data_IF_989600723478
#
_entry.id   IF_989600723478
#
_cell.length_a   1.000
_cell.length_b   1.000
_cell.length_c   1.000
_cell.angle_alpha   90.00
_cell.angle_beta   90.00
_cell.angle_gamma   90.00
#
_symmetry.space_group_name_H-M   'P 1'
#
loop_
_entity.id
_entity.type
_entity.pdbx_description
1 polymer ?
#
# COMPACT_ATOMS: atom_id res chain seq x y z
N UNK A 1 -38.46 -30.10 25.14
CA UNK A 1 -37.55 -30.15 23.31
C UNK A 1 -37.81 -29.57 22.21
N UNK A 2 -37.09 -28.53 22.44
CA UNK A 2 -37.83 -27.15 21.54
C UNK A 2 -36.81 -27.49 19.93
N UNK A 3 -37.77 -27.48 19.12
CA UNK A 3 -37.48 -27.26 17.73
C UNK A 3 -36.36 -26.79 17.47
N UNK A 4 -35.14 -27.15 16.28
CA UNK A 4 -33.99 -26.66 16.11
C UNK A 4 -34.70 -25.92 15.00
N UNK A 5 -34.78 -24.68 14.73
CA UNK A 5 -35.12 -24.03 13.73
C UNK A 5 -34.01 -24.17 12.32
N UNK A 6 -34.16 -24.21 11.39
CA UNK A 6 -33.42 -24.59 10.49
C UNK A 6 -33.48 -23.52 9.49
N UNK A 7 -32.84 -22.52 9.84
CA UNK A 7 -32.55 -21.39 9.03
C UNK A 7 -31.90 -21.51 7.54
N UNK A 8 -32.49 -22.67 6.68
CA UNK A 8 -31.98 -21.95 5.28
C UNK A 8 -32.41 -20.68 4.59
N UNK A 9 -31.42 -20.08 4.62
CA UNK A 9 -30.74 -18.56 3.90
C UNK A 9 -31.59 -19.26 2.41
N UNK A 10 -32.64 -19.03 1.89
CA UNK A 10 -32.71 -18.75 0.30
C UNK A 10 -32.40 -18.29 -0.32
N UNK A 11 -30.68 -18.03 -0.99
CA UNK A 11 -29.79 -16.75 -1.30
C UNK A 11 -30.48 -16.57 -3.10
N UNK A 12 -31.34 -17.28 -3.42
CA UNK A 12 -31.54 -18.24 -4.97
C UNK A 12 -32.85 -17.18 -5.61
N UNK A 13 -33.18 -16.27 -4.92
CA UNK A 13 -33.89 -15.00 -6.08
C UNK A 13 -33.51 -14.27 -6.52
N UNK A 14 -32.27 -13.96 -6.51
CA UNK A 14 -32.09 -12.25 -7.15
C UNK A 14 -30.70 -12.67 -8.11
N UNK A 15 -30.54 -12.47 -9.38
CA UNK A 15 -29.15 -12.36 -10.08
C UNK A 15 -28.87 -13.86 -10.31
N UNK A 16 -29.51 -14.64 -11.36
CA UNK A 16 -29.28 -15.37 -12.12
C UNK A 16 -27.72 -15.74 -13.06
N UNK A 17 -27.13 -14.52 -13.48
CA UNK A 17 -26.10 -14.68 -13.88
C UNK A 17 -24.76 -14.41 -13.19
N UNK A 18 -25.15 -13.67 -12.17
CA UNK A 18 -23.84 -13.42 -10.86
C UNK A 18 -23.99 -14.27 -9.67
N UNK A 19 -24.70 -15.19 -9.99
CA UNK A 19 -24.59 -15.86 -8.68
C UNK A 19 -23.06 -16.81 -8.49
N UNK A 20 -23.32 -16.68 -6.94
CA UNK A 20 -21.60 -17.59 -6.38
C UNK A 20 -21.18 -18.74 -7.08
N UNK A 21 -20.81 -19.57 -7.37
CA UNK A 21 -20.14 -20.82 -7.75
C UNK A 21 -20.54 -21.93 -6.58
N UNK A 22 -21.19 -22.88 -6.68
CA UNK A 22 -21.50 -23.75 -6.18
C UNK A 22 -19.99 -24.16 -5.10
N UNK A 23 -19.02 -24.19 -5.70
CA UNK A 23 -17.78 -24.06 -4.61
C UNK A 23 -17.46 -22.97 -3.62
N UNK A 24 -17.82 -21.67 -3.98
CA UNK A 24 -17.70 -20.79 -3.21
C UNK A 24 -18.90 -20.50 -2.63
N UNK A 25 -19.57 -20.97 -2.51
CA UNK A 25 -21.17 -20.99 -1.22
C UNK A 25 -21.08 -21.68 -0.52
N UNK A 26 -19.98 -23.22 -0.99
CA UNK A 26 -19.28 -24.27 0.24
C UNK A 26 -18.46 -23.52 1.04
N UNK A 27 -17.18 -22.83 0.79
CA UNK A 27 -16.40 -22.03 0.93
C UNK A 27 -17.01 -21.48 2.17
N UNK A 28 -17.40 -20.36 1.81
CA UNK A 28 -18.40 -19.55 2.62
C UNK A 28 -19.69 -19.59 3.73
N UNK A 29 -20.22 -20.81 3.23
CA UNK A 29 -20.83 -21.59 4.24
C UNK A 29 -20.20 -22.30 5.65
N UNK A 30 -18.96 -22.73 4.89
CA UNK A 30 -17.81 -23.23 6.04
C UNK A 30 -17.44 -22.33 7.36
N UNK A 31 -16.91 -21.25 6.29
CA UNK A 31 -16.37 -20.22 6.96
C UNK A 31 -17.08 -19.68 8.04
N UNK A 32 -18.70 -18.97 7.88
CA UNK A 32 -19.75 -18.73 9.22
C UNK A 32 -19.88 -19.94 10.04
N UNK A 33 -19.84 -21.00 9.73
CA UNK A 33 -19.41 -21.94 10.65
C UNK A 33 -18.76 -22.30 11.39
N UNK A 34 -17.58 -22.00 10.74
CA UNK A 34 -16.14 -21.61 11.63
C UNK A 34 -16.33 -20.22 12.70
N UNK A 35 -17.11 -19.38 12.75
CA UNK A 35 -17.09 -18.09 13.22
C UNK A 35 -16.70 -16.98 12.71
N UNK A 36 -16.75 -16.87 11.56
CA UNK A 36 -16.22 -15.99 10.58
C UNK A 36 -17.89 -14.89 10.58
N UNK A 37 -17.29 -13.47 10.99
CA UNK A 37 -18.74 -13.01 10.98
C UNK A 37 -18.90 -11.82 9.61
N UNK A 38 -17.38 -11.52 9.02
CA UNK A 38 -16.77 -10.73 8.32
C UNK A 38 -16.91 -11.05 7.20
N UNK A 39 -17.58 -10.54 5.89
CA UNK A 39 -17.89 -10.26 4.52
C UNK A 39 -16.87 -9.80 4.01
N UNK A 40 -16.11 -9.04 4.30
CA UNK A 40 -14.91 -8.39 3.79
C UNK A 40 -13.93 -9.20 3.26
N UNK A 41 -13.07 -9.25 1.92
CA UNK A 41 -12.18 -10.29 1.76
C UNK A 41 -11.20 -9.67 2.85
N UNK A 42 -10.45 -11.01 3.23
CA UNK A 42 -9.65 -10.98 4.16
C UNK A 42 -8.31 -10.46 3.62
N UNK A 43 -7.08 -10.04 4.20
CA UNK A 43 -5.94 -9.11 3.62
C UNK A 43 -5.37 -10.08 2.76
N UNK A 44 -6.02 -9.46 1.50
CA UNK A 44 -5.22 -10.08 0.70
C UNK A 44 -3.54 -10.66 0.53
N UNK A 45 -2.88 -11.35 0.94
CA UNK A 45 -1.49 -11.99 0.60
C UNK A 45 -1.28 -10.97 -0.64
N UNK A 46 -0.65 -9.96 -0.60
CA UNK A 46 0.42 -8.79 -2.25
C UNK A 46 1.63 -9.57 -1.96
N UNK A 47 1.74 -9.93 -2.71
CA UNK A 47 2.64 -10.19 -3.97
C UNK A 47 3.89 -9.68 -3.30
N UNK A 48 4.45 -9.79 -1.61
CA UNK A 48 5.75 -9.34 -1.56
C UNK A 48 7.00 -9.40 -2.47
N UNK A 49 7.12 -8.03 -3.26
CA UNK A 49 8.50 -7.95 -4.65
C UNK A 49 9.18 -7.47 -3.62
N UNK A 50 10.11 -8.50 -3.94
CA UNK A 50 11.77 -8.69 -3.58
C UNK A 50 12.24 -6.91 -3.30
N UNK A 51 11.96 -6.08 -4.07
CA UNK A 51 11.74 -4.98 -3.87
C UNK A 51 11.64 -4.32 -2.71
N UNK A 52 10.81 -4.57 -1.61
CA UNK A 52 10.82 -3.95 -0.54
C UNK A 52 11.32 -5.03 0.74
N UNK A 53 12.37 -5.04 0.70
CA UNK A 53 13.34 -5.31 1.32
C UNK A 53 13.54 -4.33 2.09
N UNK A 54 13.74 -4.19 4.18
CA UNK A 54 13.69 -3.12 5.26
C UNK A 54 15.33 -3.05 4.53
N UNK A 55 16.25 -3.47 4.28
CA UNK A 55 17.92 -2.54 3.41
C UNK A 55 17.26 -1.66 2.46
N UNK A 56 16.11 -2.20 1.78
CA UNK A 56 15.78 -1.12 0.62
C UNK A 56 15.62 0.35 1.01
N UNK A 57 14.47 0.13 2.15
CA UNK A 57 13.89 1.18 2.67
C UNK A 57 14.65 2.11 3.13
N UNK A 58 16.16 1.36 3.75
CA UNK A 58 16.90 2.67 4.58
C UNK A 58 18.04 2.49 4.02
N UNK A 59 18.49 2.02 2.31
CA UNK A 59 18.65 2.99 1.57
C UNK A 59 18.21 4.00 1.02
N UNK A 60 16.80 4.14 0.67
CA UNK A 60 15.96 5.00 0.31
C UNK A 60 16.05 6.47 1.01
N UNK A 61 15.82 6.12 2.21
CA UNK A 61 15.82 6.78 3.63
C UNK A 61 16.77 7.98 3.72
N UNK A 62 18.36 7.02 3.44
CA UNK A 62 19.67 7.39 3.84
C UNK A 62 19.93 8.89 2.32
N UNK A 63 19.49 8.26 1.20
CA UNK A 63 19.48 8.69 -0.26
C UNK A 63 18.42 9.80 -0.21
N UNK A 64 17.46 10.24 0.00
CA UNK A 64 16.96 10.93 -0.24
C UNK A 64 17.04 12.36 1.47
N UNK A 65 17.63 11.51 2.58
CA UNK A 65 18.33 12.81 3.39
C UNK A 65 19.56 13.02 3.29
N UNK A 66 20.52 12.57 2.45
CA UNK A 66 21.66 13.33 2.09
C UNK A 66 21.32 13.82 0.90
N UNK A 67 20.42 13.74 -0.31
CA UNK A 67 20.51 14.50 -1.02
C UNK A 67 18.40 15.34 -1.29
N UNK A 68 18.09 16.05 -1.22
CA UNK A 68 16.81 16.33 -1.32
C UNK A 68 16.17 16.80 -2.92
N UNK A 69 17.27 16.57 -3.51
CA UNK A 69 16.92 16.89 -5.15
C UNK A 69 17.14 15.52 -6.16
N UNK A 70 17.46 14.16 -5.52
CA UNK A 70 17.19 12.84 -6.08
C UNK A 70 15.84 12.77 -6.86
N UNK A 71 15.86 12.67 -8.01
CA UNK A 71 14.54 12.40 -8.60
C UNK A 71 14.06 10.71 -8.67
N UNK A 72 12.86 10.21 -8.82
CA UNK A 72 12.67 8.82 -8.57
C UNK A 72 13.31 8.18 -9.58
N UNK A 73 13.65 8.65 -11.12
CA UNK A 73 14.44 7.93 -12.21
C UNK A 73 15.96 7.36 -11.03
N UNK A 74 16.72 8.65 -10.92
CA UNK A 74 17.43 8.88 -9.84
C UNK A 74 17.70 7.29 -9.04
N UNK A 75 16.67 7.17 -8.47
CA UNK A 75 16.76 6.46 -7.46
C UNK A 75 16.15 5.08 -7.40
N UNK A 76 15.71 5.03 -8.71
CA UNK A 76 15.02 3.59 -8.97
C UNK A 76 16.45 2.99 -10.10
N UNK A 77 17.50 3.68 -10.77
CA UNK A 77 18.64 3.39 -11.29
C UNK A 77 19.94 2.91 -10.33
N UNK A 78 19.81 3.65 -8.81
CA UNK A 78 21.23 2.92 -8.16
C UNK A 78 20.50 2.18 -7.30
N UNK A 79 19.11 1.43 -6.72
CA UNK A 79 18.74 0.92 -6.42
C UNK A 79 18.23 -0.59 -7.52
N UNK A 80 18.91 -0.57 -8.50
CA UNK A 80 17.96 -1.59 -9.32
C UNK A 80 16.14 -1.51 -9.07
N UNK A 81 15.78 -0.75 -8.91
CA UNK A 81 14.65 -0.98 -8.49
C UNK A 81 13.16 -0.20 -9.82
N UNK A 82 12.22 -0.79 -9.65
CA UNK A 82 11.12 -0.11 -10.61
C UNK A 82 10.80 1.13 -9.69
N UNK A 83 10.47 2.12 -10.64
CA UNK A 83 9.89 3.41 -10.27
C UNK A 83 8.74 3.74 -9.45
N UNK A 84 7.86 2.84 -9.43
CA UNK A 84 6.62 2.69 -8.96
C UNK A 84 7.11 2.04 -7.66
N UNK A 85 7.80 0.91 -7.21
CA UNK A 85 8.31 0.65 -5.64
C UNK A 85 9.33 1.14 -4.92
N UNK A 86 9.21 2.67 -5.87
CA UNK A 86 10.16 3.41 -4.46
C UNK A 86 9.32 4.28 -4.62
N UNK A 87 8.75 5.24 -5.79
CA UNK A 87 7.30 6.03 -5.01
C UNK A 87 6.80 5.43 -3.89
N UNK A 88 6.55 3.77 -3.99
CA UNK A 88 5.54 3.50 -2.84
C UNK A 88 6.31 3.54 -1.53
N UNK A 89 7.35 3.23 -1.41
CA UNK A 89 8.15 3.48 -0.01
C UNK A 89 8.21 4.52 0.43
N UNK A 90 8.24 5.52 -1.02
CA UNK A 90 8.65 6.92 -0.38
C UNK A 90 7.25 7.69 0.59
N UNK A 91 6.24 6.72 -0.48
CA UNK A 91 4.94 7.18 0.37
C UNK A 91 4.67 6.72 1.23
N UNK A 92 4.44 5.02 1.30
CA UNK A 92 3.71 4.27 2.14
C UNK A 92 4.60 3.72 3.47
N UNK A 93 5.96 3.51 3.20
CA UNK A 93 6.62 3.07 4.24
C UNK A 93 7.26 4.25 5.10
N UNK A 94 7.85 5.54 4.64
CA UNK A 94 8.71 6.46 4.66
C UNK A 94 7.72 7.84 4.65
N UNK A 95 6.86 7.46 4.30
CA UNK A 95 5.48 8.75 4.58
C UNK A 95 6.01 9.81 4.14
N UNK A 96 7.14 10.24 3.53
CA UNK A 96 7.59 11.32 2.24
C UNK A 96 6.39 11.73 1.21
N UNK A 97 6.72 13.36 1.18
CA UNK A 97 5.65 14.03 0.12
C UNK A 97 6.72 14.69 -0.81
N UNK A 98 6.89 14.90 -2.05
CA UNK A 98 7.44 15.57 -2.87
C UNK A 98 7.05 17.10 -2.61
N UNK A 99 7.91 17.98 -2.21
CA UNK A 99 7.79 19.52 -1.51
C UNK A 99 8.74 20.38 -3.01
N UNK A 100 7.86 21.44 -3.38
CA UNK A 100 8.70 22.71 -4.45
C UNK A 100 9.70 23.12 -3.54
N UNK A 101 10.61 23.44 -3.78
CA UNK A 101 12.05 24.55 -3.26
C UNK A 101 11.00 26.22 -3.96
N UNK A 102 11.53 26.87 -2.30
CA UNK A 102 11.21 28.09 -2.94
C UNK A 102 12.47 28.95 -3.56
N UNK A 103 11.68 29.78 -4.76
CA UNK A 103 12.84 30.90 -5.43
C UNK A 103 13.51 31.56 -4.69
N UNK A 104 14.85 31.46 -4.58
CA UNK A 104 15.89 32.67 -4.05
C UNK A 104 16.24 33.26 -5.09
N UNK A 105 16.00 34.74 -5.01
CA UNK A 105 16.00 35.20 -6.30
C UNK A 105 17.47 36.10 -6.20
N UNK A 106 18.40 35.98 -5.17
CA UNK A 106 19.89 36.33 -5.05
C UNK A 106 20.62 35.12 -3.97
N UNK A 107 21.89 34.63 -4.72
CA UNK A 107 22.84 34.01 -4.07
C UNK A 107 23.32 34.92 -2.78
N UNK A 108 23.33 35.28 -1.95
CA UNK A 108 23.88 35.87 -0.72
C UNK A 108 25.44 35.98 -0.52
N UNK A 109 26.29 36.83 -0.45
CA UNK A 109 27.59 36.70 -0.28
C UNK A 109 27.82 36.10 1.54
N UNK A 110 28.94 35.64 2.28
CA UNK A 110 28.68 35.54 3.19
C UNK A 110 28.93 37.03 3.98
N UNK A 111 29.25 37.89 3.68
CA UNK A 111 29.56 39.34 4.04
C UNK A 111 27.68 39.83 4.04
N UNK A 112 26.68 39.43 3.29
CA UNK A 112 25.60 39.65 3.42
C UNK A 112 24.92 38.83 4.05
N UNK A 113 25.03 37.89 4.32
CA UNK A 113 24.23 37.15 5.49
C UNK A 113 24.55 37.19 7.06
N UNK A 114 25.78 38.14 7.34
CA UNK A 114 26.11 38.50 8.77
C UNK A 114 25.52 39.65 9.09
N UNK A 115 24.87 40.40 8.17
CA UNK A 115 24.25 41.84 8.17
C UNK A 115 22.54 41.70 8.16
N UNK A 116 22.25 40.14 8.65
CA UNK A 116 20.84 40.15 7.96
C UNK A 116 20.11 39.64 9.48
#
# INVERSE_FOLDING_TARGET
MTSSQKNNVTVYEGNGEHSLSRAQTFRWHKAFLEGRENVEDEQRSERLTTSKTDKNIECLRTLVRSDRHLTLRMLSEQLNLNRFTVQQILSEHLHMRKVCGKMVPKNLSIKQKKMR
#
